data_IF_848474516661
#
_entry.id   IF_848474516661
#
_cell.length_a   1.000
_cell.length_b   1.000
_cell.length_c   1.000
_cell.angle_alpha   90.00
_cell.angle_beta   90.00
_cell.angle_gamma   90.00
#
_symmetry.space_group_name_H-M   'P 1'
#
loop_
_entity.id
_entity.type
_entity.pdbx_description
1 polymer ?
#
# COMPACT_ATOMS: atom_id res chain seq x y z
N UNK A 1 -12.89 -8.76 13.41
CA UNK A 1 -12.81 -9.86 11.50
C UNK A 1 -12.23 -8.68 10.57
N UNK A 2 -10.97 -9.22 10.22
CA UNK A 2 -10.55 -7.67 9.15
C UNK A 2 -10.99 -8.82 7.63
N UNK A 3 -11.34 -7.78 6.83
CA UNK A 3 -11.69 -8.61 5.19
C UNK A 3 -12.13 -7.69 4.30
N UNK A 4 -11.84 -8.39 3.28
CA UNK A 4 -11.52 -7.38 1.77
C UNK A 4 -13.14 -7.41 1.40
N UNK A 5 -14.04 -7.98 1.63
CA UNK A 5 -15.95 -8.01 1.28
C UNK A 5 -16.79 -7.50 2.87
N UNK A 6 -16.68 -6.61 3.04
CA UNK A 6 -17.28 -6.55 4.92
C UNK A 6 -19.04 -6.88 4.33
N UNK A 7 -19.27 -6.38 3.27
CA UNK A 7 -20.94 -6.79 2.65
C UNK A 7 -21.40 -8.15 2.84
N UNK A 8 -20.45 -9.27 2.07
CA UNK A 8 -20.81 -10.40 2.71
C UNK A 8 -21.15 -10.99 4.19
N UNK A 9 -19.71 -10.66 4.79
CA UNK A 9 -19.84 -10.97 6.20
C UNK A 9 -21.21 -10.44 6.70
N UNK A 10 -21.93 -9.23 6.58
CA UNK A 10 -22.96 -8.64 7.30
C UNK A 10 -24.15 -9.18 6.73
N UNK A 11 -24.03 -9.93 5.47
CA UNK A 11 -25.33 -10.11 4.84
C UNK A 11 -26.62 -8.90 4.77
N UNK A 12 -27.33 -9.31 4.14
CA UNK A 12 -28.62 -8.26 3.93
C UNK A 12 -29.92 -8.62 5.29
N UNK A 13 -28.95 -7.09 5.57
CA UNK A 13 -29.98 -6.46 6.89
C UNK A 13 -29.30 -7.43 8.55
N UNK A 14 -28.10 -7.65 8.23
CA UNK A 14 -27.25 -8.30 9.90
C UNK A 14 -27.51 -9.39 9.62
N UNK A 15 -28.32 -10.22 9.25
CA UNK A 15 -28.73 -11.60 9.92
C UNK A 15 -27.61 -12.66 9.43
N UNK A 16 -26.48 -12.65 9.20
CA UNK A 16 -25.49 -13.60 9.09
C UNK A 16 -24.59 -13.02 10.25
N UNK A 17 -24.15 -11.76 10.33
CA UNK A 17 -23.44 -11.10 11.53
C UNK A 17 -24.48 -12.15 12.89
N UNK A 18 -25.41 -11.72 13.40
CA UNK A 18 -25.96 -12.25 13.94
C UNK A 18 -26.13 -14.03 14.10
N UNK A 19 -26.20 -15.11 13.33
CA UNK A 19 -26.09 -15.77 13.25
C UNK A 19 -24.31 -16.91 13.59
N UNK A 20 -23.58 -16.04 13.24
CA UNK A 20 -22.07 -15.73 13.67
C UNK A 20 -22.11 -15.44 15.43
N UNK A 21 -22.70 -14.52 16.09
CA UNK A 21 -23.00 -14.03 17.29
C UNK A 21 -23.33 -15.22 17.87
N UNK A 22 -24.74 -16.05 17.77
CA UNK A 22 -25.29 -17.16 18.18
C UNK A 22 -24.42 -18.33 18.29
N UNK A 23 -23.67 -18.92 16.98
CA UNK A 23 -22.29 -19.70 17.14
C UNK A 23 -21.59 -19.80 18.24
N UNK A 24 -21.15 -18.26 18.25
CA UNK A 24 -20.01 -17.79 19.13
C UNK A 24 -20.42 -18.08 20.37
N UNK A 25 -21.52 -17.68 20.89
CA UNK A 25 -21.87 -17.86 22.28
C UNK A 25 -22.00 -19.38 22.70
N UNK A 26 -22.87 -20.31 21.38
CA UNK A 26 -22.77 -21.57 21.94
C UNK A 26 -21.39 -21.88 22.87
N UNK A 27 -20.25 -21.71 21.36
CA UNK A 27 -18.96 -21.85 22.07
C UNK A 27 -18.29 -21.69 22.68
N UNK A 28 -18.41 -19.86 23.33
CA UNK A 28 -17.77 -19.53 24.48
C UNK A 28 -18.11 -19.49 25.72
N UNK A 29 -19.94 -19.91 25.65
CA UNK A 29 -20.63 -19.82 26.78
C UNK A 29 -21.03 -18.72 27.69
N UNK A 30 -20.97 -17.16 26.89
CA UNK A 30 -20.41 -15.98 27.10
C UNK A 30 -21.50 -15.72 26.12
N UNK A 31 -22.61 -14.55 26.48
CA UNK A 31 -24.03 -13.87 26.49
C UNK A 31 -23.18 -12.68 25.63
N UNK A 32 -21.84 -12.19 25.94
CA UNK A 32 -21.89 -10.55 25.55
C UNK A 32 -20.97 -10.94 24.45
N UNK A 33 -20.77 -11.19 23.49
CA UNK A 33 -19.88 -11.57 22.09
C UNK A 33 -20.16 -10.22 21.29
N UNK A 34 -19.08 -9.01 21.56
CA UNK A 34 -19.44 -8.35 20.20
C UNK A 34 -18.47 -8.91 19.20
N UNK A 35 -18.74 -8.25 17.68
CA UNK A 35 -18.25 -8.75 16.43
C UNK A 35 -17.79 -7.22 15.86
N UNK A 36 -16.44 -7.09 16.07
CA UNK A 36 -16.32 -5.99 14.87
C UNK A 36 -15.91 -6.14 13.48
N UNK A 37 -16.13 -5.34 12.44
CA UNK A 37 -15.80 -5.96 11.40
C UNK A 37 -15.16 -4.82 10.78
N UNK A 38 -13.33 -4.86 10.71
CA UNK A 38 -12.80 -4.04 9.57
C UNK A 38 -12.86 -4.43 8.40
N UNK A 39 -12.72 -3.41 7.68
CA UNK A 39 -12.65 -3.18 5.88
C UNK A 39 -10.88 -3.41 5.88
N UNK A 40 -10.03 -4.42 5.16
CA UNK A 40 -9.11 -3.91 4.29
C UNK A 40 -9.41 -3.34 3.23
N UNK A 41 -8.70 -1.97 3.36
CA UNK A 41 -9.08 -0.54 2.03
C UNK A 41 -8.14 -1.30 0.89
N UNK A 42 -6.84 -1.87 1.01
CA UNK A 42 -5.97 -2.36 0.29
C UNK A 42 -6.03 -3.95 0.20
N UNK A 43 -6.77 -4.63 -0.47
CA UNK A 43 -6.43 -6.77 -0.24
C UNK A 43 -5.34 -6.83 -1.34
N UNK A 44 -4.57 -6.53 -2.10
CA UNK A 44 -3.72 -6.70 -2.90
C UNK A 44 -2.66 -6.36 -1.69
N UNK A 45 -2.31 -5.93 -0.92
CA UNK A 45 -1.22 -5.49 0.04
C UNK A 45 -1.09 -6.27 1.35
N UNK A 46 -2.28 -7.66 1.05
CA UNK A 46 -2.79 -8.11 2.08
C UNK A 46 -2.18 -9.42 1.84
N UNK A 47 -1.21 -10.27 2.47
CA UNK A 47 -0.17 -11.42 2.21
C UNK A 47 -1.18 -12.87 2.40
N UNK A 48 -2.33 -12.58 3.02
CA UNK A 48 -3.21 -13.90 3.61
C UNK A 48 -4.44 -13.72 2.49
N UNK A 49 -5.00 -12.75 1.87
CA UNK A 49 -5.85 -12.23 0.67
C UNK A 49 -5.14 -12.86 -0.58
N UNK A 50 -3.95 -12.45 -0.83
CA UNK A 50 -3.02 -12.53 -2.12
C UNK A 50 -2.98 -14.30 -1.96
N UNK A 51 -2.57 -14.75 -1.06
CA UNK A 51 -2.44 -16.35 -1.31
C UNK A 51 -3.72 -16.85 -1.17
N UNK A 52 -4.77 -16.65 -0.68
CA UNK A 52 -6.06 -17.11 -1.00
C UNK A 52 -6.54 -17.33 -2.51
N UNK A 53 -5.92 -15.67 -3.03
CA UNK A 53 -6.23 -15.59 -4.25
C UNK A 53 -5.43 -16.42 -5.50
N UNK A 54 -4.46 -16.40 -5.17
CA UNK A 54 -3.51 -17.87 -5.76
C UNK A 54 -3.87 -18.97 -5.55
N UNK A 55 -4.32 -19.10 -4.48
CA UNK A 55 -4.70 -20.81 -4.23
C UNK A 55 -6.05 -21.10 -4.61
N UNK A 56 -6.94 -20.28 -4.77
CA UNK A 56 -7.92 -20.37 -5.53
C UNK A 56 -8.23 -20.53 -6.81
N UNK A 57 -7.12 -19.71 -7.85
CA UNK A 57 -6.79 -19.88 -8.92
C UNK A 57 -6.24 -21.23 -9.16
N UNK A 58 -5.46 -21.79 -8.45
CA UNK A 58 -4.80 -23.13 -8.65
C UNK A 58 -5.68 -24.53 -8.47
N UNK A 59 -6.69 -24.31 -7.24
CA UNK A 59 -7.56 -25.13 -7.44
C UNK A 59 -8.83 -25.03 -8.60
N UNK A 60 -8.75 -24.19 -9.11
CA UNK A 60 -9.88 -23.74 -10.36
C UNK A 60 -8.85 -23.82 -11.85
N UNK A 61 -7.55 -25.16 -11.45
CA UNK A 61 -7.12 -25.86 -12.48
C UNK A 61 -6.38 -24.30 -13.69
N UNK A 62 -6.28 -22.94 -12.93
CA UNK A 62 -5.54 -21.95 -13.72
C UNK A 62 -3.96 -22.49 -13.41
N UNK A 63 -3.00 -22.36 -14.79
CA UNK A 63 -1.48 -22.40 -14.38
C UNK A 63 -1.04 -21.48 -13.01
N UNK A 64 -0.08 -22.49 -12.33
CA UNK A 64 0.09 -21.97 -11.27
C UNK A 64 1.07 -20.80 -11.90
N UNK A 65 1.91 -21.09 -12.53
CA UNK A 65 2.65 -19.76 -12.92
C UNK A 65 1.96 -18.66 -13.71
N UNK A 66 1.34 -18.68 -14.36
CA UNK A 66 0.38 -17.62 -14.54
C UNK A 66 -0.41 -16.59 -13.32
N UNK A 67 -0.32 -17.52 -12.71
CA UNK A 67 -1.85 -16.92 -11.32
C UNK A 67 -0.81 -16.21 -10.80
N UNK A 68 0.76 -16.62 -10.45
CA UNK A 68 1.75 -16.06 -9.10
C UNK A 68 2.07 -14.60 -9.97
N UNK A 69 2.14 -14.72 -11.52
CA UNK A 69 3.15 -13.32 -12.22
C UNK A 69 1.70 -12.50 -12.02
N UNK A 70 0.04 -12.92 -12.19
CA UNK A 70 -0.63 -11.90 -12.55
C UNK A 70 -1.20 -11.49 -10.90
N UNK A 71 -0.58 -12.12 -9.97
CA UNK A 71 -0.52 -11.65 -8.31
C UNK A 71 0.27 -10.77 -8.02
N UNK A 72 1.51 -11.26 -8.00
CA UNK A 72 2.68 -10.37 -8.41
C UNK A 72 2.45 -8.77 -9.11
N UNK A 73 1.94 -8.74 -10.40
CA UNK A 73 2.13 -7.41 -11.01
C UNK A 73 0.99 -6.38 -10.37
N UNK A 74 -0.38 -7.35 -9.93
CA UNK A 74 -1.52 -6.41 -9.00
C UNK A 74 -0.80 -6.00 -7.47
N UNK A 75 0.12 -6.71 -6.50
CA UNK A 75 0.73 -6.10 -5.81
C UNK A 75 1.35 -4.93 -5.91
N UNK A 76 2.25 -5.39 -6.95
CA UNK A 76 3.48 -4.20 -7.19
C UNK A 76 2.77 -2.59 -7.69
N UNK A 77 1.54 -3.10 -8.44
CA UNK A 77 0.85 -1.93 -8.76
C UNK A 77 0.25 -1.49 -8.08
N UNK A 78 -0.28 -1.71 -6.83
CA UNK A 78 -0.77 -1.21 -5.90
C UNK A 78 0.03 -0.88 -4.73
N UNK A 79 1.64 -0.44 -5.07
CA UNK A 79 2.64 0.14 -3.95
C UNK A 79 3.14 -0.96 -3.41
N UNK A 80 3.59 -2.00 -3.39
CA UNK A 80 3.90 -2.67 -2.43
C UNK A 80 5.59 -2.56 -3.10
N UNK A 81 6.81 -2.81 -2.31
CA UNK A 81 8.41 -2.27 -2.76
C UNK A 81 8.59 -3.68 -2.94
N UNK A 82 8.06 -5.22 -2.83
CA UNK A 82 8.34 -6.26 -3.37
C UNK A 82 7.54 -7.28 -2.89
N UNK A 83 7.63 -8.05 -3.20
CA UNK A 83 6.97 -9.23 -3.34
C UNK A 83 7.70 -10.86 -3.50
N UNK A 84 7.53 -11.75 -2.63
CA UNK A 84 8.37 -12.82 -2.96
C UNK A 84 6.87 -14.07 -2.99
N UNK A 85 6.82 -15.17 -3.42
CA UNK A 85 6.18 -16.06 -3.34
C UNK A 85 6.91 -16.91 -3.82
N UNK A 86 6.58 -18.23 -2.70
CA UNK A 86 7.36 -19.66 -2.75
C UNK A 86 6.19 -21.06 -3.02
N UNK A 87 5.94 -21.65 -3.79
CA UNK A 87 5.25 -22.15 -3.90
C UNK A 87 5.65 -23.78 -4.35
N UNK A 88 5.28 -24.92 -3.21
CA UNK A 88 5.83 -26.28 -3.04
C UNK A 88 4.71 -27.37 -2.98
N UNK A 89 4.73 -28.39 -3.88
CA UNK A 89 4.01 -29.61 -3.80
C UNK A 89 3.82 -30.15 -5.40
N UNK A 90 3.18 -30.57 -5.69
CA UNK A 90 2.78 -31.43 -7.04
C UNK A 90 2.19 -30.73 -7.76
N UNK A 91 3.21 -29.92 -8.48
CA UNK A 91 2.67 -28.27 -9.11
C UNK A 91 2.84 -28.71 -10.57
N UNK A 92 1.36 -28.63 -10.94
CA UNK A 92 0.08 -28.93 -11.81
C UNK A 92 0.46 -30.25 -12.37
N UNK A 93 -0.01 -31.23 -11.39
CA UNK A 93 -0.07 -32.59 -11.50
C UNK A 93 1.16 -33.56 -11.69
N UNK A 94 2.83 -32.68 -11.17
CA UNK A 94 3.87 -33.17 -11.58
C UNK A 94 3.63 -34.79 -9.98
N UNK A 95 4.74 -35.98 -10.70
CA UNK A 95 4.14 -37.12 -9.75
C UNK A 95 5.70 -36.34 -8.71
N UNK A 96 6.34 -35.61 -8.76
CA UNK A 96 7.49 -35.86 -8.13
C UNK A 96 6.97 -34.10 -7.46
N UNK A 97 7.45 -34.08 -6.22
CA UNK A 97 6.88 -32.56 -5.56
C UNK A 97 8.22 -31.51 -5.81
N UNK A 98 7.68 -30.43 -6.66
CA UNK A 98 8.90 -29.31 -6.76
C UNK A 98 8.58 -27.81 -5.94
N UNK A 99 9.75 -27.44 -5.47
CA UNK A 99 9.41 -26.19 -4.88
C UNK A 99 10.27 -25.06 -5.87
N UNK A 100 9.11 -24.01 -6.26
CA UNK A 100 9.19 -22.87 -7.20
C UNK A 100 9.22 -21.62 -6.36
N UNK A 101 10.17 -20.18 -6.75
CA UNK A 101 10.36 -19.27 -5.92
C UNK A 101 10.42 -18.49 -6.90
N UNK A 102 9.21 -17.41 -6.72
CA UNK A 102 9.31 -16.02 -7.77
C UNK A 102 9.27 -15.13 -6.58
N UNK A 103 10.15 -14.09 -6.78
CA UNK A 103 10.80 -12.95 -6.64
C UNK A 103 10.70 -11.96 -7.56
N UNK A 104 9.84 -10.34 -6.71
CA UNK A 104 9.78 -9.34 -7.62
C UNK A 104 10.26 -8.28 -6.67
N UNK A 105 10.64 -7.15 -7.04
CA UNK A 105 11.20 -6.08 -6.06
C UNK A 105 12.26 -5.97 -4.77
N UNK A 106 12.12 -5.41 -3.24
CA UNK A 106 12.89 -5.54 -2.91
C UNK A 106 12.61 -6.44 -1.56
N UNK A 107 12.50 -7.19 -1.20
CA UNK A 107 12.19 -8.22 -0.19
C UNK A 107 13.21 -8.81 1.19
N UNK A 108 14.03 -8.04 1.71
CA UNK A 108 15.09 -7.95 2.64
C UNK A 108 14.28 -8.32 4.01
N UNK A 109 14.65 -9.70 3.57
CA UNK A 109 14.07 -10.75 5.15
C UNK A 109 15.03 -10.75 6.62
N UNK A 110 15.81 -9.94 6.47
CA UNK A 110 17.13 -9.99 7.68
C UNK A 110 16.63 -8.46 8.34
N UNK A 111 16.01 -7.79 7.57
CA UNK A 111 15.76 -6.17 7.90
C UNK A 111 14.59 -6.22 9.21
N UNK A 112 14.80 -5.90 9.81
CA UNK A 112 13.75 -6.16 10.98
C UNK A 112 12.67 -4.80 10.83
N UNK A 113 13.08 -3.75 10.96
CA UNK A 113 12.74 -2.59 10.67
C UNK A 113 11.56 -2.12 9.32
N UNK A 114 11.49 -3.48 8.43
CA UNK A 114 10.85 -3.21 6.90
C UNK A 114 9.77 -4.05 7.77
N UNK A 115 8.54 -3.63 6.92
CA UNK A 115 7.37 -4.00 7.18
C UNK A 115 7.43 -5.28 6.15
N UNK A 116 7.27 -6.48 6.72
CA UNK A 116 6.72 -7.75 5.96
C UNK A 116 5.77 -8.77 6.41
N UNK A 117 4.69 -8.39 5.19
CA UNK A 117 3.53 -9.18 5.58
C UNK A 117 3.86 -10.38 5.46
N UNK A 118 3.42 -11.41 5.83
CA UNK A 118 4.06 -12.99 5.42
C UNK A 118 2.28 -13.50 5.66
N UNK A 119 1.99 -14.44 5.20
CA UNK A 119 1.00 -15.42 4.43
C UNK A 119 1.78 -17.08 4.30
N UNK A 120 1.19 -17.90 4.99
CA UNK A 120 0.91 -19.43 4.57
C UNK A 120 -0.50 -19.99 4.29
N UNK A 121 -0.75 -19.83 3.06
CA UNK A 121 -2.25 -20.98 2.15
C UNK A 121 -2.16 -22.02 1.54
N UNK A 122 -2.78 -23.26 1.60
CA UNK A 122 -2.74 -24.33 0.93
C UNK A 122 -3.67 -23.95 0.42
N UNK A 123 -3.42 -24.47 -1.34
CA UNK A 123 -4.54 -25.30 -1.84
C UNK A 123 -4.71 -26.37 -2.20
N UNK A 124 -5.64 -26.78 -2.15
CA UNK A 124 -6.58 -28.43 -1.97
C UNK A 124 -6.87 -28.86 -3.73
N UNK A 125 -5.99 -29.23 -4.15
CA UNK A 125 -5.85 -30.11 -5.69
C UNK A 125 -6.37 -31.17 -5.80
N UNK A 126 -6.71 -31.91 -6.56
CA UNK A 126 -6.98 -33.33 -6.62
C UNK A 126 -6.07 -34.40 -6.38
N UNK A 127 -4.55 -33.78 -6.74
CA UNK A 127 -3.54 -34.10 -6.71
C UNK A 127 -2.84 -34.32 -5.19
N UNK A 128 -3.44 -33.52 -4.52
CA UNK A 128 -2.70 -33.30 -3.07
C UNK A 128 -2.84 -31.69 -2.26
N UNK A 129 -2.31 -31.59 -1.77
CA UNK A 129 -1.98 -30.34 -0.86
C UNK A 129 -0.62 -29.67 -1.84
N UNK A 130 -1.19 -28.03 -2.24
CA UNK A 130 -0.30 -27.45 -3.09
C UNK A 130 -0.17 -25.99 -1.71
N UNK A 131 1.58 -26.02 -0.91
CA UNK A 131 2.13 -24.70 0.00
C UNK A 131 1.98 -23.82 -0.88
N UNK A 132 1.71 -22.38 -0.43
CA UNK A 132 2.04 -21.39 -0.76
C UNK A 132 2.41 -20.56 0.11
N UNK A 133 3.58 -19.85 0.17
CA UNK A 133 3.76 -18.45 1.10
C UNK A 133 3.86 -17.63 0.45
N UNK A 134 3.86 -16.59 0.96
CA UNK A 134 3.82 -15.56 0.51
C UNK A 134 4.57 -14.41 1.06
N UNK A 135 5.61 -13.36 0.70
CA UNK A 135 6.25 -12.52 1.54
C UNK A 135 5.49 -11.04 1.07
N UNK A 136 5.20 -10.11 1.62
CA UNK A 136 4.59 -8.69 0.53
C UNK A 136 5.74 -7.77 1.61
N UNK A 137 6.50 -6.66 1.08
CA UNK A 137 7.34 -5.98 1.58
C UNK A 137 6.58 -4.52 1.43
N UNK A 138 6.18 -4.19 2.63
CA UNK A 138 5.12 -2.66 2.19
C UNK A 138 6.09 -1.22 2.27
N UNK A 139 7.44 -1.69 3.19
CA UNK A 139 8.15 -0.09 2.83
C UNK A 139 8.78 -0.63 4.10
N UNK A 140 9.73 0.24 4.47
CA UNK A 140 10.38 0.92 5.99
C UNK A 140 9.18 1.63 6.95
N UNK A 141 9.69 1.13 8.36
CA UNK A 141 8.77 1.66 9.04
C UNK A 141 9.76 2.25 10.08
N UNK A 142 9.90 3.99 9.46
CA UNK A 142 10.81 4.64 10.66
C UNK A 142 10.51 5.09 12.17
N UNK A 143 9.06 4.68 12.43
CA UNK A 143 8.45 5.32 13.63
C UNK A 143 8.35 4.25 14.52
N UNK A 144 8.02 4.58 15.73
CA UNK A 144 7.45 3.43 16.81
C UNK A 144 6.15 3.18 16.34
N UNK A 145 5.91 1.93 15.96
CA UNK A 145 4.70 0.88 16.12
C UNK A 145 4.05 1.18 17.41
N UNK A 146 3.05 2.21 16.95
CA UNK A 146 1.58 1.98 18.37
C UNK A 146 1.39 0.41 18.24
N UNK A 147 0.74 -0.64 18.95
CA UNK A 147 1.00 -1.49 18.99
C UNK A 147 -0.29 -2.22 18.89
N UNK A 148 -1.55 -0.74 18.47
CA UNK A 148 -2.77 -1.18 19.05
C UNK A 148 -3.20 -1.71 17.71
N UNK A 149 -3.95 -2.82 17.49
CA UNK A 149 -4.23 -3.67 16.28
C UNK A 149 -5.60 -3.17 15.29
N UNK A 150 -6.12 -2.52 16.11
CA UNK A 150 -7.25 -1.90 15.14
C UNK A 150 -6.92 -0.52 14.43
N UNK A 151 -6.00 0.22 14.42
CA UNK A 151 -5.38 1.35 13.34
C UNK A 151 -5.55 1.04 12.10
N UNK A 152 -6.63 1.71 11.32
CA UNK A 152 -7.00 1.71 10.00
C UNK A 152 -6.52 2.98 9.92
N UNK A 153 -4.89 3.19 9.33
CA UNK A 153 -4.29 4.17 8.49
C UNK A 153 -4.55 5.31 8.45
N UNK A 154 -4.17 6.13 9.20
CA UNK A 154 -4.08 7.99 8.59
C UNK A 154 -3.07 9.36 9.53
N UNK A 155 -1.77 9.04 8.75
CA UNK A 155 -1.08 10.85 8.74
C UNK A 155 -0.44 10.96 7.66
N UNK A 156 -1.33 11.16 7.03
CA UNK A 156 -0.17 12.29 6.06
C UNK A 156 -0.38 13.18 6.47
N UNK A 157 0.80 13.79 6.57
CA UNK A 157 0.95 16.08 7.48
C UNK A 157 0.88 15.42 8.69
N UNK A 158 2.10 16.00 9.35
CA UNK A 158 1.78 16.81 10.72
C UNK A 158 3.04 16.50 11.47
N UNK A 159 4.30 16.90 11.31
CA UNK A 159 5.05 16.78 12.56
C UNK A 159 4.34 17.54 13.98
N UNK A 160 4.11 16.75 15.09
CA UNK A 160 4.12 16.97 16.07
C UNK A 160 4.90 17.99 16.37
N UNK A 161 4.50 18.92 16.60
CA UNK A 161 4.78 20.23 17.12
C UNK A 161 5.50 20.10 18.41
N UNK A 162 6.60 20.59 18.70
CA UNK A 162 7.38 20.56 19.99
C UNK A 162 6.37 21.06 20.91
N UNK A 163 5.67 20.67 22.17
CA UNK A 163 5.05 21.17 23.50
C UNK A 163 6.23 21.88 24.23
N UNK A 164 6.53 23.25 23.59
CA UNK A 164 7.59 24.51 24.75
C UNK A 164 6.84 24.06 25.89
N UNK A 165 7.39 23.56 27.04
CA UNK A 165 7.14 23.44 28.32
C UNK A 165 7.64 24.85 28.78
N UNK A 166 6.72 25.13 29.26
CA UNK A 166 6.30 26.76 29.99
C UNK A 166 7.81 26.80 30.97
N UNK A 167 8.70 27.07 30.86
CA UNK A 167 10.12 27.18 31.67
C UNK A 167 9.87 28.47 32.40
N UNK A 168 8.85 28.89 33.30
CA UNK A 168 8.84 30.26 34.19
C UNK A 168 10.38 30.03 34.84
N UNK A 169 11.28 30.92 34.05
CA UNK A 169 12.15 31.54 34.79
C UNK A 169 12.00 32.47 35.07
N UNK A 170 11.85 33.06 36.35
CA UNK A 170 11.96 34.58 37.21
C UNK A 170 13.22 34.78 37.00
N UNK A 171 13.94 35.83 36.56
CA UNK A 171 15.06 36.15 37.68
C UNK A 171 15.39 37.65 36.18
N UNK A 172 15.63 39.03 36.45
CA UNK A 172 16.33 39.40 36.10
C UNK A 172 16.25 40.80 35.68
N UNK A 173 15.62 41.70 36.56
CA UNK A 173 15.81 43.44 36.96
C UNK A 173 17.46 44.12 36.09
N UNK A 174 17.45 44.64 35.13
CA UNK A 174 18.37 45.84 34.68
C UNK A 174 17.69 46.27 33.75
N UNK A 175 17.22 47.69 34.05
CA UNK A 175 17.83 48.65 33.43
C UNK A 175 17.71 49.60 32.23
N UNK A 176 16.69 50.56 31.78
CA UNK A 176 17.03 51.26 31.33
C UNK A 176 17.98 51.70 30.20
N UNK A 177 17.77 52.16 28.87
CA UNK A 177 18.82 53.21 28.15
C UNK A 177 17.46 53.22 26.47
N UNK A 178 17.28 54.40 27.06
CA UNK A 178 16.81 55.36 25.65
C UNK A 178 17.65 55.43 24.28
N UNK A 179 16.86 56.02 23.06
CA UNK A 179 17.18 56.89 21.91
C UNK A 179 18.18 55.93 20.69
N UNK A 180 17.79 56.21 20.01
CA UNK A 180 17.18 57.34 18.97
C UNK A 180 16.63 57.02 17.05
N UNK A 181 15.39 57.54 17.03
CA UNK A 181 15.20 58.40 16.09
C UNK A 181 16.47 58.17 14.97
N UNK A 182 15.93 57.77 13.75
CA UNK A 182 14.75 58.86 12.48
C UNK A 182 15.17 57.89 11.28
N UNK A 183 14.32 58.12 9.95
CA UNK A 183 13.65 58.03 9.22
C UNK A 183 14.04 57.85 7.79
N UNK A 184 13.08 57.06 6.76
CA UNK A 184 13.06 57.64 5.39
C UNK A 184 13.23 57.09 4.22
N UNK A 185 12.74 57.07 3.27
CA UNK A 185 13.46 56.10 1.88
C UNK A 185 12.58 56.02 0.89
N UNK A 186 11.63 56.75 0.24
CA UNK A 186 10.88 56.73 -0.75
C UNK A 186 11.67 56.69 -2.27
N UNK A 187 11.65 55.72 -3.38
CA UNK A 187 12.28 56.30 -4.62
C UNK A 187 12.25 54.70 -5.51
N UNK A 188 11.03 54.52 -5.93
CA UNK A 188 10.49 55.45 -7.70
C UNK A 188 11.42 54.81 -8.69
N UNK A 189 11.33 55.25 -9.92
CA UNK A 189 12.04 54.98 -11.22
C UNK A 189 11.91 54.28 -12.06
N UNK A 190 11.03 54.06 -12.77
CA UNK A 190 11.26 53.63 -14.41
C UNK A 190 12.52 53.66 -14.75
N UNK A 191 12.64 52.50 -16.07
CA UNK A 191 12.62 53.09 -17.65
C UNK A 191 12.80 51.25 -18.14
N UNK A 192 12.20 51.94 -19.37
CA UNK A 192 12.49 51.71 -20.98
C UNK A 192 12.54 50.18 -21.37
N UNK A 193 11.54 49.79 -22.26
CA UNK A 193 11.97 49.08 -23.69
C UNK A 193 13.04 49.94 -24.80
N UNK A 194 12.57 49.63 -26.16
CA UNK A 194 11.61 48.45 -26.39
C UNK A 194 12.55 48.09 -27.74
N UNK A 195 11.89 46.80 -28.83
CA UNK A 195 11.88 46.25 -30.11
C UNK A 195 12.76 44.94 -30.48
N UNK A 196 12.25 44.44 -31.51
CA UNK A 196 11.57 43.90 -32.41
C UNK A 196 12.02 43.45 -33.40
N UNK A 197 10.91 43.08 -34.48
CA UNK A 197 11.18 42.04 -35.35
C UNK A 197 10.93 40.50 -35.50
N UNK A 198 10.22 39.95 -35.74
CA UNK A 198 9.97 39.56 -37.58
C UNK A 198 10.41 39.12 -38.01
N UNK A 199 9.67 37.88 -38.51
CA UNK A 199 10.22 36.52 -39.44
C UNK A 199 9.81 35.43 -39.93
N UNK A 200 8.42 35.59 -40.19
CA UNK A 200 7.94 34.96 -41.30
C UNK A 200 8.74 33.79 -42.33
N UNK A 201 8.54 32.67 -42.30
CA UNK A 201 8.65 32.03 -43.62
C UNK A 201 7.42 30.59 -43.80
N UNK A 202 6.58 30.95 -44.81
CA UNK A 202 6.52 30.41 -45.72
C UNK A 202 7.24 29.15 -46.26
N UNK A 203 6.44 28.24 -46.58
CA UNK A 203 6.42 27.52 -48.14
C UNK A 203 7.26 26.43 -48.48
N UNK A 204 6.75 25.51 -48.63
CA UNK A 204 6.70 24.41 -49.67
C UNK A 204 8.08 22.99 -49.41
N UNK A 205 6.85 21.93 -50.33
CA UNK A 205 7.23 20.88 -51.37
C UNK A 205 7.77 19.73 -50.45
N UNK A 206 7.41 18.49 -50.47
CA UNK A 206 6.45 17.91 -51.86
C UNK A 206 6.66 16.91 -52.21
N UNK A 207 5.60 15.67 -52.31
CA UNK A 207 5.58 14.73 -53.47
C UNK A 207 5.87 13.62 -53.08
N UNK A 208 5.45 12.20 -53.51
CA UNK A 208 5.65 11.07 -53.77
C UNK A 208 4.46 9.99 -53.17
N UNK A 209 3.77 10.29 -54.48
CA UNK A 209 3.10 8.56 -54.21
C UNK A 209 3.74 7.87 -55.25
N UNK A 210 2.59 6.80 -55.13
CA UNK A 210 3.06 5.10 -56.58
C UNK A 210 3.45 4.18 -55.57
N UNK A 211 3.00 2.90 -55.98
CA UNK A 211 1.87 2.64 -56.45
C UNK A 211 2.16 0.65 -55.83
N UNK A 212 1.02 0.08 -56.27
CA UNK A 212 0.32 -1.48 -56.70
C UNK A 212 1.95 -1.87 -57.40
N UNK A 213 2.06 -3.21 -56.63
CA UNK A 213 2.02 -4.47 -57.26
C UNK A 213 2.31 -5.41 -56.66
N UNK A 214 1.47 -7.01 -56.50
CA UNK A 214 1.49 -8.44 -56.56
C UNK A 214 1.75 -8.97 -55.02
#
# INVERSE_FOLDING_TARGET
IHTSKPGIIIGKGGGEVDRIKEELKKLTGKDDVQINILEIRRPELDANIVGDTIAKQIENRINFKRAIKMAIASTLRMGAEGIKVKVGGRLGGSEIARTEEFKQGRVPLHTFRMDIDYANVFAQTVYGKIGIKVWICKGEVLAKRDLNPNFVGGKEGGSPGERRDGGRDDRGDRGERRDDRRPGGQGGGDRRGPGGGAGGRDNRGGGGGRDNRR
#
